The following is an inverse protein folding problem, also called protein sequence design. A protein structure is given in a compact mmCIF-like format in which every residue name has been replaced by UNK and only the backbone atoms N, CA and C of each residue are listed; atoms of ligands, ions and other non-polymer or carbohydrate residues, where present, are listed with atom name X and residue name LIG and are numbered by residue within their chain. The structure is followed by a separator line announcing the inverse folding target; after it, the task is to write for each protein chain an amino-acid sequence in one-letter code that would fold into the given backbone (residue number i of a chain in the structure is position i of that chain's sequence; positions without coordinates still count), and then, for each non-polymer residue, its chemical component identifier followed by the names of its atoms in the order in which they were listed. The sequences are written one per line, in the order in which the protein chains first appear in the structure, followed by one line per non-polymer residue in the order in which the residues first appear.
data_IF_668390106817
#
_entry.id   IF_668390106817
#
_cell.length_a   1.000
_cell.length_b   1.000
_cell.length_c   1.000
_cell.angle_alpha   90.00
_cell.angle_beta   90.00
_cell.angle_gamma   90.00
#
_symmetry.space_group_name_H-M   'P 1'
#
loop_
_entity.id
_entity.type
_entity.pdbx_description
1 polymer ?
#
# COMPACT_ATOMS: atom_id res chain seq x y z
N UNK A 1 8.05 23.43 28.26
CA UNK A 1 7.21 23.60 28.18
C UNK A 1 6.55 22.77 27.26
N UNK A 2 5.40 22.76 27.39
CA UNK A 2 5.05 21.58 26.69
C UNK A 2 4.64 21.58 25.39
N UNK A 3 5.56 20.80 24.55
CA UNK A 3 6.07 20.78 22.92
C UNK A 3 4.66 20.75 22.54
N UNK A 4 4.34 21.22 21.15
CA UNK A 4 3.10 21.05 20.49
C UNK A 4 2.56 19.93 20.25
N UNK A 5 1.69 19.34 21.45
CA UNK A 5 1.80 17.84 21.11
C UNK A 5 0.51 17.49 20.10
N UNK A 6 1.15 17.00 18.59
CA UNK A 6 0.47 16.63 17.40
C UNK A 6 -0.33 15.84 18.17
N UNK A 7 -2.00 15.98 17.95
CA UNK A 7 -2.88 15.58 18.23
C UNK A 7 -3.54 14.48 17.15
N UNK A 8 -4.26 13.18 17.68
CA UNK A 8 -4.63 12.10 16.63
C UNK A 8 -5.95 11.95 16.89
N UNK A 9 -6.97 11.68 16.29
CA UNK A 9 -8.09 11.03 16.35
C UNK A 9 -8.22 9.24 16.49
N UNK A 10 -8.93 8.43 17.00
CA UNK A 10 -8.84 7.16 16.81
C UNK A 10 -9.48 6.77 15.48
N UNK A 11 -9.57 7.88 14.01
CA UNK A 11 -9.53 7.34 12.87
C UNK A 11 -7.99 7.85 12.35
N UNK A 12 -7.34 8.99 12.85
CA UNK A 12 -5.81 8.52 12.30
C UNK A 12 -5.40 7.39 13.43
N UNK A 13 -5.55 7.24 14.16
CA UNK A 13 -4.84 5.93 14.77
C UNK A 13 -4.79 4.52 13.83
N UNK A 14 -6.32 4.39 14.06
CA UNK A 14 -6.51 3.12 12.90
C UNK A 14 -5.62 3.21 11.49
N UNK A 15 -5.68 4.28 10.86
CA UNK A 15 -4.81 4.59 9.56
C UNK A 15 -3.24 4.58 9.41
N UNK A 16 -2.64 4.82 11.15
CA UNK A 16 -1.40 4.55 11.07
C UNK A 16 -0.77 3.21 11.37
N UNK A 17 -2.38 2.63 12.03
CA UNK A 17 -1.79 1.51 12.94
C UNK A 17 -2.48 0.44 11.70
N UNK A 18 -2.76 0.73 10.60
CA UNK A 18 -3.34 -0.08 9.30
C UNK A 18 -4.40 -0.77 9.13
N UNK A 19 -5.22 -0.54 10.31
CA UNK A 19 -6.89 -1.49 10.70
C UNK A 19 -8.00 -0.53 10.74
N UNK A 20 -9.31 -1.34 10.80
CA UNK A 20 -10.27 -0.27 11.15
C UNK A 20 -10.33 0.26 12.63
N UNK A 21 -11.54 1.25 12.44
CA UNK A 21 -11.71 1.83 13.62
C UNK A 21 -12.08 1.22 14.73
N UNK A 22 -12.89 -0.09 14.13
CA UNK A 22 -13.04 -1.00 15.80
C UNK A 22 -11.95 -1.62 16.46
N UNK A 23 -10.81 -1.82 15.57
CA UNK A 23 -9.65 -2.09 16.17
C UNK A 23 -9.27 -1.17 17.17
N UNK A 24 -9.23 -0.17 17.37
CA UNK A 24 -8.88 1.00 18.47
C UNK A 24 -9.81 0.93 19.04
N UNK A 25 -11.37 1.07 18.70
CA UNK A 25 -12.00 0.77 20.33
C UNK A 25 -11.52 -0.24 21.37
N UNK A 26 -11.75 -1.24 20.43
CA UNK A 26 -11.19 -2.81 21.44
C UNK A 26 -9.94 -2.61 22.09
N UNK A 27 -8.98 -1.75 21.44
CA UNK A 27 -7.68 -2.24 22.06
C UNK A 27 -8.01 -0.65 23.73
N UNK A 28 -8.71 0.76 23.37
CA UNK A 28 -9.29 0.64 24.22
C UNK A 28 -10.02 0.30 25.61
N UNK A 29 -10.80 -0.56 25.09
CA UNK A 29 -11.17 -1.28 26.67
C UNK A 29 -10.47 -2.52 26.49
N UNK A 30 -9.58 -3.58 25.69
CA UNK A 30 -8.39 -4.46 26.58
C UNK A 30 -7.38 -4.02 26.74
N UNK A 31 -7.32 -2.77 27.08
CA UNK A 31 -5.59 -2.53 26.98
C UNK A 31 -5.96 -1.00 28.12
N UNK A 32 -5.18 -1.56 29.29
CA UNK A 32 -5.71 -0.25 30.15
C UNK A 32 -4.23 0.94 30.30
N UNK A 33 -3.30 -0.03 29.65
CA UNK A 33 -2.28 0.91 28.95
C UNK A 33 -2.46 1.55 28.13
N UNK A 34 -3.47 1.64 27.16
CA UNK A 34 -3.20 2.48 25.87
C UNK A 34 -3.65 3.73 26.38
N UNK A 35 -3.33 4.57 25.48
CA UNK A 35 -3.13 6.06 25.80
C UNK A 35 -4.16 6.81 26.37
N UNK A 36 -4.41 7.63 27.27
CA UNK A 36 -5.54 8.36 27.93
C UNK A 36 -5.88 10.07 26.63
N UNK A 37 -7.24 9.95 26.16
CA UNK A 37 -7.57 11.00 25.62
C UNK A 37 -7.23 12.20 26.11
N UNK A 38 -6.17 13.20 25.32
CA UNK A 38 -5.81 14.50 25.94
C UNK A 38 -6.71 15.57 25.55
N UNK A 39 -7.57 15.45 24.33
CA UNK A 39 -8.55 16.27 24.30
C UNK A 39 -9.63 16.07 22.99
N UNK A 40 -10.22 16.49 22.08
CA UNK A 40 -11.51 16.40 21.19
C UNK A 40 -12.56 16.63 22.08
N UNK A 41 -13.86 15.72 21.83
CA UNK A 41 -15.40 15.66 22.15
C UNK A 41 -15.25 14.53 22.53
N UNK A 42 -16.46 13.97 23.60
CA UNK A 42 -17.21 12.65 24.11
C UNK A 42 -17.28 11.70 22.77
N UNK A 43 -17.90 11.94 21.92
CA UNK A 43 -17.75 11.36 20.55
C UNK A 43 -16.62 10.97 19.74
N UNK A 44 -15.54 11.68 19.81
CA UNK A 44 -14.39 11.89 18.85
C UNK A 44 -13.42 12.56 19.48
N UNK A 45 -12.83 11.39 20.78
CA UNK A 45 -11.65 11.89 21.54
C UNK A 45 -10.37 12.14 20.73
N UNK A 46 -9.53 12.92 20.91
CA UNK A 46 -8.11 13.05 19.96
C UNK A 46 -7.24 12.95 21.56
N UNK A 47 -5.93 11.93 20.98
CA UNK A 47 -4.63 11.19 21.60
C UNK A 47 -3.52 12.05 21.07
N UNK A 48 -2.44 12.36 21.82
CA UNK A 48 -0.91 12.83 21.92
C UNK A 48 -0.59 11.51 20.38
N UNK A 49 -0.15 12.14 19.66
CA UNK A 49 0.50 11.21 18.63
C UNK A 49 1.71 10.40 19.07
N UNK A 50 2.81 11.22 19.82
CA UNK A 50 3.74 10.76 20.83
C UNK A 50 3.72 9.29 21.40
N UNK A 51 2.41 9.54 22.05
CA UNK A 51 2.10 8.35 22.84
C UNK A 51 1.10 7.68 22.70
N UNK A 52 0.55 7.30 21.21
CA UNK A 52 -0.29 6.37 20.94
C UNK A 52 1.30 5.91 19.57
N UNK A 53 2.50 6.57 19.12
CA UNK A 53 3.11 5.62 18.22
C UNK A 53 3.81 4.86 18.82
N UNK A 54 4.17 5.37 20.43
CA UNK A 54 5.06 4.58 21.03
C UNK A 54 4.48 3.13 21.74
N UNK A 55 3.27 3.27 22.21
CA UNK A 55 2.16 2.36 22.01
C UNK A 55 2.02 1.01 21.42
N UNK A 56 1.99 1.86 20.26
CA UNK A 56 1.66 0.73 18.61
C UNK A 56 3.22 0.49 18.43
N UNK A 57 4.22 0.60 18.38
CA UNK A 57 5.60 0.50 18.49
C UNK A 57 6.00 -1.07 19.53
N UNK A 58 5.45 -0.10 20.40
CA UNK A 58 6.00 -1.15 21.77
C UNK A 58 4.92 -2.76 21.75
N UNK A 59 3.25 -2.49 21.07
CA UNK A 59 2.64 -3.77 21.15
C UNK A 59 2.84 -4.40 19.63
N UNK A 60 3.78 -3.86 18.76
CA UNK A 60 4.13 -4.37 17.67
C UNK A 60 3.26 -4.22 16.50
N UNK A 61 2.36 -3.00 16.81
CA UNK A 61 1.00 -2.96 16.11
C UNK A 61 1.43 -1.19 15.05
N UNK A 62 2.42 -1.13 15.36
CA UNK A 62 2.72 -0.03 13.99
C UNK A 62 2.68 -0.73 12.90
N UNK A 63 2.30 -0.32 11.71
CA UNK A 63 2.03 -1.31 10.81
C UNK A 63 3.03 -0.45 9.52
N UNK A 64 3.92 -1.44 9.14
CA UNK A 64 4.60 -0.93 7.65
C UNK A 64 3.07 -0.91 7.14
N UNK A 65 2.83 0.43 6.65
CA UNK A 65 1.75 0.47 5.61
C UNK A 65 0.99 -0.19 5.42
N UNK A 66 -0.46 -0.73 5.94
CA UNK A 66 -0.72 -2.15 5.31
C UNK A 66 -0.97 -2.28 3.76
N UNK A 67 -0.30 -3.23 3.38
CA UNK A 67 -0.33 -3.47 1.62
C UNK A 67 -1.47 -2.81 0.98
N UNK A 68 -2.49 -3.21 1.37
CA UNK A 68 -3.73 -2.51 0.67
C UNK A 68 -3.37 -0.92 0.32
N UNK A 69 -3.25 -0.65 1.68
CA UNK A 69 -2.67 1.14 1.59
C UNK A 69 -1.57 1.77 0.51
N UNK A 70 -0.46 0.63 0.67
CA UNK A 70 0.64 0.46 0.36
C UNK A 70 0.40 0.39 -1.21
N UNK A 71 -0.42 -0.26 -1.76
CA UNK A 71 -0.66 -0.57 -3.13
C UNK A 71 -1.19 0.47 -3.70
N UNK A 72 -2.21 1.18 -2.44
CA UNK A 72 -2.74 2.37 -2.85
C UNK A 72 -2.51 3.87 -3.40
N UNK A 73 -1.09 3.79 -2.44
CA UNK A 73 -0.15 5.11 -2.56
C UNK A 73 1.14 4.84 -3.98
N UNK A 74 1.53 3.81 -4.04
CA UNK A 74 1.91 3.34 -5.21
C UNK A 74 0.90 3.72 -6.85
N UNK A 75 -0.15 3.30 -6.81
CA UNK A 75 -1.41 3.39 -8.12
C UNK A 75 -1.20 4.99 -7.84
N UNK A 76 -1.59 5.55 -7.10
CA UNK A 76 -1.80 7.35 -7.00
C UNK A 76 -0.76 7.99 -7.06
N UNK A 77 0.19 7.52 -6.78
CA UNK A 77 1.40 8.48 -6.87
C UNK A 77 2.24 8.16 -8.12
N UNK A 78 1.94 7.30 -8.82
CA UNK A 78 2.60 6.67 -10.32
C UNK A 78 3.00 7.69 -11.76
N UNK A 79 3.59 8.12 -11.75
CA UNK A 79 4.41 9.43 -12.56
C UNK A 79 3.17 9.24 -13.83
N UNK A 80 2.86 8.08 -14.72
CA UNK A 80 1.61 8.47 -15.62
C UNK A 80 -0.09 8.33 -15.10
N UNK A 81 0.06 8.16 -13.82
CA UNK A 81 -1.40 8.53 -13.21
C UNK A 81 -1.81 7.11 -12.84
N UNK A 82 -2.80 6.93 -12.52
CA UNK A 82 -3.23 5.84 -11.69
C UNK A 82 -4.33 4.82 -12.53
N UNK A 83 -4.94 5.61 -13.74
CA UNK A 83 -5.39 4.67 -14.78
C UNK A 83 -4.44 3.78 -15.58
N UNK A 84 -2.55 4.20 -15.95
CA UNK A 84 -1.43 3.98 -16.61
C UNK A 84 -0.88 2.47 -15.45
N UNK A 85 -0.70 3.30 -13.66
CA UNK A 85 -0.65 1.82 -12.75
C UNK A 85 -1.42 1.11 -12.61
N UNK A 86 -2.56 1.06 -12.82
CA UNK A 86 -3.31 -0.14 -12.83
C UNK A 86 -3.42 -1.13 -14.11
N UNK A 87 -2.62 -0.72 -15.58
CA UNK A 87 -2.79 -1.08 -16.51
C UNK A 87 -1.17 -1.87 -16.52
N UNK A 88 0.03 -1.20 -16.38
CA UNK A 88 1.18 -2.21 -15.99
C UNK A 88 1.14 -3.02 -15.09
N UNK A 89 -0.48 -3.14 -13.71
CA UNK A 89 -0.02 -3.99 -13.07
C UNK A 89 -0.85 -4.97 -13.49
N UNK A 90 -2.02 -4.91 -14.28
CA UNK A 90 -2.51 -5.62 -14.46
C UNK A 90 -1.88 -6.95 -15.86
N UNK A 91 -1.25 -6.07 -16.34
CA UNK A 91 0.04 -6.74 -17.17
C UNK A 91 1.25 -7.56 -16.75
N UNK A 92 1.94 -6.75 -15.83
CA UNK A 92 2.40 -7.64 -15.21
C UNK A 92 1.97 -9.02 -14.05
N UNK A 93 0.99 -8.65 -13.30
CA UNK A 93 -0.13 -9.92 -12.63
C UNK A 93 -0.23 -10.78 -13.92
N UNK A 94 -0.86 -10.96 -15.20
CA UNK A 94 -1.08 -11.72 -15.85
C UNK A 94 -0.01 -12.57 -16.42
N UNK A 95 1.11 -11.62 -16.78
CA UNK A 95 2.67 -12.26 -16.93
C UNK A 95 3.02 -13.43 -15.64
N UNK A 96 2.84 -12.83 -14.44
CA UNK A 96 3.11 -14.04 -13.37
C UNK A 96 2.38 -15.46 -13.22
N UNK A 97 0.87 -14.76 -13.43
CA UNK A 97 -0.44 -15.75 -13.43
C UNK A 97 0.31 -17.06 -14.58
N UNK A 98 0.38 -16.40 -15.84
CA UNK A 98 0.35 -17.13 -17.35
C UNK A 98 1.86 -17.60 -17.53
N UNK A 99 2.87 -17.25 -17.09
CA UNK A 99 4.31 -17.54 -16.96
C UNK A 99 5.10 -17.19 -15.84
N UNK A 100 4.64 -18.16 -14.83
CA UNK A 100 5.88 -17.70 -13.63
C UNK A 100 7.61 -17.69 -13.87
N UNK A 101 7.45 -19.19 -14.76
CA UNK A 101 9.18 -18.91 -14.81
C UNK A 101 9.61 -17.69 -15.36
N UNK A 102 9.49 -17.66 -16.58
CA UNK A 102 9.66 -16.33 -17.45
C UNK A 102 9.72 -15.24 -16.47
N UNK A 103 8.42 -15.24 -15.98
CA UNK A 103 8.63 -14.08 -14.80
C UNK A 103 10.06 -13.79 -14.05
N UNK A 104 10.10 -15.07 -13.29
CA UNK A 104 11.48 -15.15 -12.45
C UNK A 104 12.90 -14.81 -12.93
N UNK A 105 12.54 -15.86 -14.25
CA UNK A 105 13.47 -15.52 -14.87
C UNK A 105 13.78 -14.00 -15.43
N UNK A 106 12.71 -12.78 -15.88
CA UNK A 106 13.06 -11.44 -15.68
C UNK A 106 13.44 -10.97 -15.26
N UNK A 107 13.17 -11.00 -13.90
CA UNK A 107 13.26 -10.30 -12.20
C UNK A 107 14.80 -10.92 -12.14
N UNK A 108 15.32 -12.01 -12.35
CA UNK A 108 16.93 -12.49 -12.08
C UNK A 108 17.79 -11.38 -13.34
N UNK A 109 17.09 -10.70 -14.37
CA UNK A 109 18.38 -10.37 -15.23
C UNK A 109 18.51 -9.00 -14.62
N UNK A 110 19.48 -8.59 -14.95
CA UNK A 110 19.59 -6.92 -15.01
C UNK A 110 18.39 -6.11 -14.95
N UNK A 111 18.68 -4.99 -14.89
CA UNK A 111 17.38 -3.71 -15.10
C UNK A 111 17.24 -3.37 -16.45
N UNK A 112 18.31 -3.58 -17.60
CA UNK A 112 18.76 -3.45 -18.77
C UNK A 112 17.99 -4.36 -20.07
N UNK A 113 18.72 -5.93 -19.51
CA UNK A 113 18.02 -7.06 -20.11
C UNK A 113 16.38 -7.07 -19.62
N UNK A 114 16.20 -6.62 -18.61
CA UNK A 114 14.58 -6.67 -17.66
C UNK A 114 13.96 -6.13 -18.76
N UNK A 115 14.21 -4.88 -18.60
CA UNK A 115 13.49 -3.39 -19.96
C UNK A 115 13.50 -3.71 -21.40
N UNK A 116 14.35 -4.46 -21.55
CA UNK A 116 14.22 -4.92 -23.27
C UNK A 116 13.35 -6.26 -23.41
N UNK A 117 13.57 -6.78 -22.32
CA UNK A 117 12.61 -8.09 -22.70
C UNK A 117 11.27 -8.07 -22.15
N UNK A 118 11.08 -7.50 -21.15
CA UNK A 118 10.11 -7.22 -20.37
C UNK A 118 8.72 -6.96 -21.50
N UNK A 119 8.54 -6.33 -22.58
CA UNK A 119 7.58 -5.66 -23.25
C UNK A 119 7.34 -6.53 -24.38
N UNK A 120 8.35 -7.38 -24.25
CA UNK A 120 7.82 -8.74 -25.61
C UNK A 120 7.60 -9.92 -24.86
N UNK A 121 7.25 -9.86 -23.34
CA UNK A 121 7.18 -11.15 -22.66
C UNK A 121 5.39 -10.59 -22.22
N UNK A 122 4.91 -9.34 -22.17
CA UNK A 122 3.76 -8.91 -21.85
C UNK A 122 3.24 -8.92 -23.46
N UNK A 123 3.43 -8.63 -24.52
CA UNK A 123 2.54 -8.78 -25.06
C UNK A 123 2.37 -9.75 -25.68
N UNK A 124 2.95 -11.06 -25.26
CA UNK A 124 3.12 -12.51 -25.66
C UNK A 124 1.66 -12.85 -24.77
N UNK A 125 1.58 -12.37 -23.77
CA UNK A 125 0.68 -12.67 -22.46
C UNK A 125 -0.81 -11.80 -22.77
N UNK A 126 -0.84 -10.84 -23.12
CA UNK A 126 -2.05 -9.98 -23.89
C UNK A 126 -2.48 -10.33 -25.37
N UNK A 127 -2.12 -10.85 -26.51
CA UNK A 127 -2.30 -11.56 -27.35
C UNK A 127 -2.85 -12.81 -27.10
N UNK A 128 -2.07 -13.71 -26.09
CA UNK A 128 -2.80 -15.02 -25.74
C UNK A 128 -4.00 -14.94 -24.93
N UNK A 129 -4.51 -13.37 -24.55
CA UNK A 129 -5.60 -13.24 -23.50
C UNK A 129 -6.53 -12.61 -24.51
N UNK A 130 -6.40 -11.75 -25.32
CA UNK A 130 -7.26 -10.47 -26.04
C UNK A 130 -7.43 -10.97 -27.30
N UNK A 131 -6.17 -11.52 -27.79
CA UNK A 131 -5.90 -11.85 -29.12
C UNK A 131 -5.38 -10.70 -29.95
N UNK A 132 -4.49 -11.01 -31.54
CA UNK A 132 -4.08 -10.66 -32.09
C UNK A 132 -4.06 -8.98 -32.11
N UNK A 133 -5.58 -8.26 -32.12
CA UNK A 133 -6.05 -6.80 -32.22
C UNK A 133 -5.49 -5.91 -31.36
N UNK A 134 -5.11 -6.61 -29.76
CA UNK A 134 -4.95 -6.24 -28.53
C UNK A 134 -3.96 -4.87 -28.85
N UNK A 135 -4.51 -3.57 -28.41
CA UNK A 135 -3.78 -2.42 -28.19
C UNK A 135 -2.14 -2.97 -27.86
N UNK A 136 -1.27 -2.94 -28.77
CA UNK A 136 0.34 -2.99 -28.96
C UNK A 136 0.93 -1.85 -28.28
N UNK A 137 0.26 -0.42 -27.59
CA UNK A 137 1.23 0.41 -26.84
C UNK A 137 1.34 0.17 -25.46
N UNK A 138 2.96 -0.69 -25.76
CA UNK A 138 3.62 -0.31 -24.77
C UNK A 138 3.59 1.21 -24.43
N UNK A 139 3.43 1.53 -22.96
CA UNK A 139 3.52 3.14 -23.02
C UNK A 139 5.34 3.16 -22.74
N UNK A 140 5.75 3.73 -23.62
CA UNK A 140 7.41 4.42 -23.83
C UNK A 140 7.73 4.53 -22.42
N UNK A 141 9.24 4.75 -22.28
CA UNK A 141 9.57 5.18 -20.10
C UNK A 141 9.45 6.53 -20.00
#
# INVERSE_FOLDING_TARGET
MPENATEVTAAGIARLAGVGRAAVSNWRRRHADFPQPVGGTAASPSFALAEVERWLREQGKLAEVPLRERVWQEVAGHPAGAAQALVHTGCALLLVRDRPTAWLELTAASDERMADALPHAVDHVLTARLGPDAPSEAPGP
#
